data_IF_554253756630
#
_entry.id   IF_554253756630
#
_cell.length_a   1.000
_cell.length_b   1.000
_cell.length_c   1.000
_cell.angle_alpha   90.00
_cell.angle_beta   90.00
_cell.angle_gamma   90.00
#
_symmetry.space_group_name_H-M   'P 1'
#
loop_
_entity.id
_entity.type
_entity.pdbx_description
1 polymer ?
#
# COMPACT_ATOMS: atom_id res chain seq x y z
N UNK A 1 28.90 -26.67 44.72
CA UNK A 1 27.53 -26.15 44.52
C UNK A 1 26.69 -24.46 44.25
N UNK A 2 27.33 -24.05 42.95
CA UNK A 2 27.04 -22.40 42.64
C UNK A 2 27.11 -22.52 41.42
N UNK A 3 27.33 -23.59 40.35
CA UNK A 3 27.10 -23.71 38.68
C UNK A 3 25.61 -23.23 38.15
N UNK A 4 24.96 -24.19 39.26
CA UNK A 4 23.60 -24.48 38.52
C UNK A 4 22.65 -22.98 38.36
N UNK A 5 22.89 -22.12 39.41
CA UNK A 5 21.87 -21.35 39.33
C UNK A 5 22.30 -19.99 38.05
N UNK A 6 23.53 -19.95 37.75
CA UNK A 6 24.52 -19.45 36.76
C UNK A 6 23.80 -19.35 35.36
N UNK A 7 23.92 -20.44 35.13
CA UNK A 7 22.76 -21.16 33.96
C UNK A 7 21.22 -21.21 33.71
N UNK A 8 20.54 -21.56 35.11
CA UNK A 8 19.38 -20.60 34.69
C UNK A 8 18.95 -19.37 34.39
N UNK A 9 19.80 -18.49 35.43
CA UNK A 9 19.82 -17.27 34.41
C UNK A 9 19.96 -16.61 33.36
N UNK A 10 20.71 -17.67 32.60
CA UNK A 10 21.46 -16.59 31.47
C UNK A 10 20.34 -17.02 30.72
N UNK A 11 19.75 -18.72 30.82
CA UNK A 11 18.43 -19.32 30.05
C UNK A 11 17.04 -18.43 30.18
N UNK A 12 17.34 -18.07 31.35
CA UNK A 12 16.05 -16.81 31.53
C UNK A 12 16.47 -15.44 30.90
N UNK A 13 17.58 -14.77 30.70
CA UNK A 13 17.96 -13.51 29.73
C UNK A 13 18.07 -13.99 28.53
N UNK A 14 18.15 -15.00 28.02
CA UNK A 14 17.92 -15.59 26.33
C UNK A 14 16.43 -15.35 26.02
N UNK A 15 15.36 -16.36 26.79
CA UNK A 15 14.21 -16.33 26.43
C UNK A 15 13.92 -14.80 26.77
N UNK A 16 14.26 -13.85 27.51
CA UNK A 16 13.79 -12.91 27.68
C UNK A 16 14.12 -11.88 26.44
N UNK A 17 15.07 -11.63 25.59
CA UNK A 17 15.86 -11.31 24.70
C UNK A 17 14.90 -12.05 23.74
N UNK A 18 14.69 -13.12 23.49
CA UNK A 18 13.76 -13.64 22.13
C UNK A 18 12.60 -13.25 22.42
N UNK A 19 11.66 -12.88 23.29
CA UNK A 19 10.25 -12.38 23.42
C UNK A 19 10.43 -11.10 23.21
N UNK A 20 11.78 -9.91 23.29
CA UNK A 20 11.41 -8.68 23.11
C UNK A 20 11.62 -8.78 21.48
N UNK A 21 12.43 -9.07 21.08
CA UNK A 21 12.71 -9.46 19.65
C UNK A 21 11.64 -9.90 18.60
N UNK A 22 9.88 -10.29 19.31
CA UNK A 22 9.04 -10.55 18.89
C UNK A 22 8.07 -9.99 18.51
N UNK A 23 8.04 -8.97 19.34
CA UNK A 23 7.08 -7.49 19.39
C UNK A 23 7.73 -6.61 18.56
N UNK A 24 8.82 -7.01 17.65
CA UNK A 24 8.97 -5.80 17.00
C UNK A 24 8.46 -5.75 15.50
N UNK A 25 7.22 -6.27 15.48
CA UNK A 25 6.58 -6.48 14.08
C UNK A 25 5.00 -5.81 14.11
N UNK A 26 5.26 -4.30 13.83
CA UNK A 26 4.20 -3.12 14.09
C UNK A 26 4.10 -3.05 11.79
N UNK A 27 3.43 -3.66 11.54
CA UNK A 27 3.32 -3.47 9.99
C UNK A 27 2.02 -2.26 9.79
N UNK A 28 2.13 -1.05 9.72
CA UNK A 28 1.13 0.03 9.41
C UNK A 28 0.94 0.01 8.18
N UNK A 29 -0.55 -0.51 7.48
CA UNK A 29 -1.54 -0.41 6.14
C UNK A 29 -2.30 0.03 6.35
N UNK A 30 -1.87 1.81 5.43
CA UNK A 30 -2.57 2.58 5.04
C UNK A 30 -3.26 2.49 4.07
N UNK A 31 -4.78 2.51 3.67
CA UNK A 31 -5.53 1.91 2.71
C UNK A 31 -6.23 2.74 2.62
N UNK A 32 -6.75 2.81 1.14
CA UNK A 32 -8.63 3.33 0.39
C UNK A 32 -8.77 2.52 -0.26
N UNK A 33 -10.44 2.23 -0.58
CA UNK A 33 -10.57 1.32 -1.08
C UNK A 33 -11.77 2.06 -1.67
N UNK A 34 -12.36 2.17 -3.08
CA UNK A 34 -13.74 2.99 -3.66
C UNK A 34 -13.63 2.09 -5.47
N UNK A 35 -14.75 2.85 -5.86
CA UNK A 35 -15.30 2.38 -7.01
C UNK A 35 -15.68 3.33 -7.79
N UNK A 36 -14.89 4.16 -8.97
CA UNK A 36 -15.04 4.37 -9.87
C UNK A 36 -16.40 4.46 -10.77
N UNK A 37 -17.51 5.01 -10.84
CA UNK A 37 -18.43 4.64 -11.98
C UNK A 37 -18.19 6.37 -12.62
N UNK A 38 -18.07 7.63 -12.10
CA UNK A 38 -18.07 8.72 -12.76
C UNK A 38 -16.72 8.77 -13.19
N UNK A 39 -16.78 9.00 -15.26
CA UNK A 39 -15.84 9.14 -15.61
C UNK A 39 -16.20 10.64 -16.91
N UNK A 40 -16.85 11.45 -16.08
CA UNK A 40 -17.21 12.87 -16.69
C UNK A 40 -15.47 13.94 -16.38
N UNK A 41 -14.76 12.88 -15.11
CA UNK A 41 -13.86 14.01 -14.52
C UNK A 41 -13.05 13.47 -13.53
N UNK A 42 -11.55 13.89 -13.66
CA UNK A 42 -10.33 13.02 -12.86
C UNK A 42 -10.66 12.73 -10.97
N UNK A 43 -10.41 11.80 -10.94
CA UNK A 43 -10.77 11.33 -9.75
C UNK A 43 -9.38 11.59 -9.43
N UNK A 44 -8.77 12.24 -7.54
CA UNK A 44 -7.74 11.84 -7.44
C UNK A 44 -7.93 11.25 -5.75
N UNK A 45 -6.98 10.51 -5.12
CA UNK A 45 -6.83 10.30 -3.88
C UNK A 45 -5.40 10.31 -3.19
N UNK A 46 -5.31 10.17 -2.07
CA UNK A 46 -3.98 10.87 -1.16
C UNK A 46 -4.19 9.93 -0.16
N UNK A 47 -3.77 9.24 0.03
CA UNK A 47 -3.02 8.28 1.39
C UNK A 47 -1.27 9.13 2.47
N UNK A 48 -1.81 9.55 3.52
CA UNK A 48 -1.33 9.95 4.31
C UNK A 48 -0.24 8.85 5.19
N UNK A 49 1.00 9.37 5.43
CA UNK A 49 1.37 8.45 6.50
C UNK A 49 1.18 8.52 7.31
N UNK A 50 1.34 7.28 8.49
CA UNK A 50 1.51 7.42 10.39
C UNK A 50 2.70 8.00 10.18
N UNK A 51 2.71 9.36 11.56
CA UNK A 51 3.85 9.58 11.90
C UNK A 51 4.20 8.32 12.96
N UNK A 52 6.31 8.19 12.64
CA UNK A 52 6.29 7.44 13.45
C UNK A 52 7.02 5.84 13.26
N UNK A 53 6.02 5.69 12.05
CA UNK A 53 5.95 4.39 11.00
C UNK A 53 6.61 4.12 9.45
N UNK A 54 7.49 2.90 9.53
CA UNK A 54 8.09 2.68 8.41
C UNK A 54 7.21 2.22 7.11
N UNK A 55 7.29 2.71 5.93
CA UNK A 55 7.24 2.36 5.06
C UNK A 55 8.10 1.75 3.83
N UNK A 56 7.21 0.82 3.34
CA UNK A 56 8.84 -0.15 2.07
C UNK A 56 7.96 -0.13 0.52
N UNK A 57 6.81 -0.51 0.66
CA UNK A 57 5.93 -0.79 -0.78
C UNK A 57 4.63 -0.03 -0.47
N UNK A 58 4.51 0.71 -2.28
CA UNK A 58 2.84 1.41 -2.12
C UNK A 58 2.36 0.35 -3.13
N UNK A 59 1.29 -0.01 -3.10
CA UNK A 59 0.04 -0.85 -4.15
C UNK A 59 -0.98 0.21 -5.10
N UNK A 60 -0.98 0.02 -5.93
CA UNK A 60 -2.83 0.25 -6.68
C UNK A 60 -3.26 -0.96 -7.59
N UNK A 61 -3.91 -1.86 -6.72
CA UNK A 61 -4.44 -2.65 -7.77
C UNK A 61 -6.05 -1.81 -7.89
N UNK A 62 -6.22 -2.01 -9.40
CA UNK A 62 -7.51 -1.94 -10.32
C UNK A 62 -8.13 -3.38 -10.80
N UNK A 63 -9.36 -3.07 -10.50
CA UNK A 63 -10.03 -4.20 -11.32
C UNK A 63 -11.57 -3.69 -11.60
N UNK A 64 -12.09 -3.97 -13.11
CA UNK A 64 -13.20 -3.33 -13.55
C UNK A 64 -13.18 -3.47 -15.05
N UNK A 65 -14.16 -2.99 -15.33
CA UNK A 65 -14.15 -2.57 -17.25
C UNK A 65 -14.12 -1.16 -17.18
N UNK A 66 -13.82 -0.74 -18.39
CA UNK A 66 -14.03 0.75 -19.40
C UNK A 66 -14.68 0.59 -20.83
N UNK A 67 -15.22 1.73 -21.37
CA UNK A 67 -15.52 1.13 -22.54
C UNK A 67 -14.48 1.54 -23.57
N UNK A 68 -14.16 2.81 -22.98
CA UNK A 68 -12.74 3.07 -23.97
C UNK A 68 -11.26 2.81 -23.06
N UNK A 69 -10.37 4.05 -23.12
CA UNK A 69 -9.35 3.85 -22.73
C UNK A 69 -9.15 5.14 -21.27
N UNK A 70 -7.78 4.52 -20.45
CA UNK A 70 -8.24 5.83 -19.22
C UNK A 70 -6.50 5.82 -19.14
N UNK A 71 -6.13 6.69 -18.21
CA UNK A 71 -4.74 6.84 -17.61
C UNK A 71 -5.08 6.88 -16.07
N UNK A 72 -3.69 6.11 -15.74
CA UNK A 72 -3.58 6.10 -14.25
C UNK A 72 -2.42 6.96 -14.40
N UNK A 73 -2.21 7.73 -12.77
CA UNK A 73 -0.98 8.50 -12.50
C UNK A 73 -0.81 8.03 -10.76
N UNK A 74 0.58 7.80 -10.85
CA UNK A 74 0.61 7.26 -9.33
C UNK A 74 1.95 8.22 -8.87
N UNK A 75 2.02 9.24 -8.37
CA UNK A 75 2.84 9.81 -7.20
C UNK A 75 3.38 10.81 -8.09
N UNK A 76 2.50 11.75 -9.22
CA UNK A 76 3.18 12.44 -9.96
C UNK A 76 3.97 11.65 -10.98
N UNK A 77 3.96 10.46 -11.16
CA UNK A 77 5.22 9.95 -11.95
C UNK A 77 4.47 9.63 -13.50
N UNK A 78 4.63 8.79 -14.28
CA UNK A 78 4.31 8.18 -16.20
C UNK A 78 3.06 8.06 -15.77
N UNK A 79 2.26 8.56 -17.13
CA UNK A 79 1.03 7.94 -17.40
C UNK A 79 0.59 6.53 -17.60
N UNK A 80 0.07 5.48 -16.93
CA UNK A 80 -0.17 4.20 -17.66
C UNK A 80 -1.49 4.24 -18.25
N UNK A 81 -1.22 3.52 -19.02
CA UNK A 81 -2.66 3.17 -20.21
C UNK A 81 -3.36 2.19 -19.53
N UNK A 82 -4.43 1.93 -19.54
CA UNK A 82 -5.09 0.79 -19.66
C UNK A 82 -6.90 0.81 -20.55
N UNK A 83 -7.29 -0.33 -21.10
CA UNK A 83 -8.39 0.07 -21.83
C UNK A 83 -9.06 -1.69 -21.56
N UNK A 84 -10.39 -1.61 -22.14
CA UNK A 84 -11.59 -2.47 -21.50
C UNK A 84 -11.76 -3.26 -20.45
N UNK A 85 -11.41 -3.91 -20.24
CA UNK A 85 -10.87 -5.05 -19.33
C UNK A 85 -9.91 -5.04 -18.66
N UNK A 86 -9.86 -4.74 -16.86
CA UNK A 86 -8.78 -4.82 -16.36
C UNK A 86 -9.18 -5.59 -14.96
N UNK A 87 -7.52 -6.31 -14.78
CA UNK A 87 -6.95 -6.54 -13.88
C UNK A 87 -5.90 -7.12 -13.54
N UNK A 88 -5.32 -5.39 -12.71
CA UNK A 88 -3.45 -5.29 -12.53
C UNK A 88 -3.20 -4.63 -11.16
N UNK A 89 -2.00 -5.05 -10.62
CA UNK A 89 -1.42 -4.85 -9.21
C UNK A 89 -0.58 -4.00 -10.06
N UNK A 90 -0.01 -2.80 -9.62
CA UNK A 90 0.93 -1.88 -9.89
C UNK A 90 1.80 -1.33 -8.11
N UNK A 91 2.85 -2.25 -8.06
CA UNK A 91 3.55 -2.05 -6.84
C UNK A 91 4.49 -0.62 -7.32
N UNK A 92 5.18 0.28 -6.31
CA UNK A 92 5.71 0.61 -6.48
C UNK A 92 6.90 0.95 -5.20
N UNK A 93 8.16 1.32 -4.98
CA UNK A 93 8.55 1.33 -4.26
C UNK A 93 8.37 2.84 -3.31
N UNK A 94 8.13 2.76 -1.89
CA UNK A 94 7.53 3.84 -1.10
C UNK A 94 7.99 3.95 0.16
N UNK A 95 8.78 4.61 0.23
CA UNK A 95 9.42 5.13 1.77
C UNK A 95 8.96 5.59 2.64
N UNK A 96 8.31 6.25 2.45
CA UNK A 96 7.21 6.82 3.63
C UNK A 96 7.17 8.40 4.05
N UNK A 97 8.34 9.55 2.82
CA UNK A 97 8.79 10.58 2.70
C UNK A 97 7.69 11.57 2.45
N UNK A 98 6.68 11.17 1.55
CA UNK A 98 5.59 11.69 1.12
C UNK A 98 3.89 11.14 1.09
N UNK A 99 3.04 12.11 0.93
CA UNK A 99 1.84 11.09 1.01
C UNK A 99 1.84 10.22 -0.68
N UNK A 100 1.62 9.61 -0.63
CA UNK A 100 1.12 8.74 -1.86
C UNK A 100 -0.02 9.52 -2.68
N UNK A 101 0.06 9.32 -3.91
CA UNK A 101 -0.81 10.10 -4.76
C UNK A 101 -1.47 9.13 -5.78
N UNK A 102 -3.02 9.31 -6.27
CA UNK A 102 -3.33 8.64 -7.05
C UNK A 102 -4.41 9.05 -7.46
N UNK A 103 -4.11 9.45 -8.88
CA UNK A 103 -4.87 10.19 -10.02
C UNK A 103 -5.71 8.93 -10.80
N UNK A 104 -6.55 9.60 -11.01
CA UNK A 104 -7.83 8.56 -12.42
C UNK A 104 -7.69 9.69 -13.38
N UNK A 105 -7.80 9.52 -14.54
CA UNK A 105 -7.85 10.54 -16.04
C UNK A 105 -8.63 9.59 -16.63
N UNK A 106 -10.17 9.67 -16.97
CA UNK A 106 -10.82 9.24 -18.06
C UNK A 106 -10.62 8.73 -19.43
N UNK A 107 -10.03 10.00 -19.77
CA UNK A 107 -9.20 10.38 -21.24
C UNK A 107 -10.11 10.36 -22.37
N UNK A 108 -10.59 8.87 -22.65
CA UNK A 108 -11.49 8.38 -23.63
C UNK A 108 -12.58 7.88 -23.14
N UNK A 109 -12.60 6.94 -22.32
CA UNK A 109 -13.57 6.45 -21.26
C UNK A 109 -14.65 6.97 -21.20
N UNK A 110 -16.04 7.03 -21.38
CA UNK A 110 -17.23 7.92 -20.68
C UNK A 110 -18.07 6.80 -19.71
N UNK A 111 -17.81 5.59 -19.55
CA UNK A 111 -18.79 4.61 -18.90
C UNK A 111 -17.78 3.09 -18.30
N UNK A 112 -18.28 3.21 -17.04
CA UNK A 112 -17.21 1.59 -17.07
C UNK A 112 -17.69 1.46 -15.29
N UNK A 113 -17.08 0.44 -14.59
CA UNK A 113 -16.79 0.25 -13.65
C UNK A 113 -15.72 -0.39 -13.20
N UNK A 114 -14.99 0.64 -12.18
CA UNK A 114 -13.68 0.28 -11.97
C UNK A 114 -13.35 0.30 -10.49
N UNK A 115 -13.45 -0.25 -9.90
CA UNK A 115 -12.57 -0.62 -8.62
C UNK A 115 -10.87 -0.34 -8.40
N UNK A 116 -10.65 0.60 -7.41
CA UNK A 116 -9.55 0.79 -7.06
C UNK A 116 -9.01 0.35 -5.27
N UNK A 117 -7.87 -0.36 -5.35
CA UNK A 117 -7.59 -0.53 -3.92
C UNK A 117 -6.34 0.35 -4.43
N UNK A 118 -5.98 1.47 -2.92
CA UNK A 118 -4.58 1.94 -3.33
C UNK A 118 -4.26 1.76 -1.35
N UNK A 119 -2.46 1.27 -1.32
CA UNK A 119 -2.39 0.86 -0.07
C UNK A 119 -1.03 1.15 0.37
N UNK A 120 -0.48 1.63 1.20
CA UNK A 120 0.89 1.66 1.50
C UNK A 120 1.51 0.84 3.13
N UNK A 121 2.25 0.17 2.72
CA UNK A 121 2.97 -0.54 4.09
C UNK A 121 4.26 -0.60 3.95
#
# INVERSE_FOLDING_TARGET
MIETNSVINIKIILISIICILLFSCSNSIVNSKYVITNFTEKTRDTLYTIEGENYTTGFVKLKGTVNDSIYIIINDGYKKYFNGDIDTISKVDYYGTNPMKFEFDPYKAEKGKLEVEFCIL
#
